data_IF_354572878869
#
_entry.id   IF_354572878869
#
_cell.length_a   1.000
_cell.length_b   1.000
_cell.length_c   1.000
_cell.angle_alpha   90.00
_cell.angle_beta   90.00
_cell.angle_gamma   90.00
#
_symmetry.space_group_name_H-M   'P 1'
#
loop_
_entity.id
_entity.type
_entity.pdbx_description
1 polymer ?
#
# COMPACT_ATOMS: atom_id res chain seq x y z
N UNK A 1 -9.72 -14.21 14.51
CA UNK A 1 -9.34 -13.64 13.70
C UNK A 1 -7.32 -14.07 13.80
N UNK A 2 -7.50 -14.78 12.04
CA UNK A 2 -6.09 -15.80 11.99
C UNK A 2 -5.16 -14.79 12.31
N UNK A 3 -5.17 -13.95 12.18
CA UNK A 3 -4.24 -12.71 11.66
C UNK A 3 -3.79 -11.29 12.35
N UNK A 4 -3.70 -11.54 13.58
CA UNK A 4 -3.67 -10.64 14.58
C UNK A 4 -2.92 -9.72 14.91
N UNK A 5 -1.46 -10.29 14.30
CA UNK A 5 0.09 -10.17 14.47
C UNK A 5 0.46 -9.27 13.17
N UNK A 6 -0.28 -9.83 12.21
CA UNK A 6 0.16 -9.12 11.29
C UNK A 6 -0.52 -7.60 10.58
N UNK A 7 -0.62 -6.82 12.13
CA UNK A 7 -0.63 -5.14 11.65
C UNK A 7 0.06 -4.69 11.88
N UNK A 8 0.89 -3.37 11.29
CA UNK A 8 -0.06 -2.60 10.45
C UNK A 8 0.17 -2.80 9.06
N UNK A 9 -1.20 -2.95 8.46
CA UNK A 9 -1.54 -2.76 7.26
C UNK A 9 -1.29 -1.29 6.39
N UNK A 10 -0.55 -1.45 5.03
CA UNK A 10 -0.73 -0.71 4.04
C UNK A 10 -1.31 -0.36 2.93
N UNK A 11 -2.12 0.25 2.50
CA UNK A 11 -2.65 -0.30 0.61
C UNK A 11 -2.64 1.11 0.39
N UNK A 12 -1.89 0.85 -0.54
CA UNK A 12 -1.62 1.92 -1.51
C UNK A 12 -2.64 2.05 -2.84
N UNK A 13 -3.55 3.33 -3.42
CA UNK A 13 -4.35 2.74 -4.46
C UNK A 13 -4.37 3.89 -5.13
N UNK A 14 -4.72 4.49 -6.31
CA UNK A 14 -5.30 5.76 -6.98
C UNK A 14 -5.77 6.80 -6.14
N UNK A 15 -5.98 7.91 -6.24
CA UNK A 15 -6.57 8.68 -5.60
C UNK A 15 -8.04 8.74 -5.64
N UNK A 16 -8.74 8.39 -6.76
CA UNK A 16 -9.95 8.25 -6.96
C UNK A 16 -10.29 6.93 -5.96
N UNK A 17 -9.98 6.00 -5.31
CA UNK A 17 -9.83 4.62 -4.79
C UNK A 17 -9.29 5.03 -3.24
N UNK A 18 -9.33 6.55 -2.80
CA UNK A 18 -8.68 6.40 -1.48
C UNK A 18 -10.02 6.56 -0.74
N UNK A 19 -10.81 6.82 -0.44
CA UNK A 19 -11.96 7.09 -0.13
C UNK A 19 -12.74 5.62 -0.15
N UNK A 20 -13.19 5.35 -0.77
CA UNK A 20 -13.81 3.84 -1.19
C UNK A 20 -12.90 2.75 -0.21
N UNK A 21 -11.62 3.00 -0.49
CA UNK A 21 -10.94 1.84 0.49
C UNK A 21 -11.19 2.35 2.04
N UNK A 22 -11.07 3.03 2.25
CA UNK A 22 -11.76 3.63 3.85
C UNK A 22 -13.16 3.47 4.17
N UNK A 23 -13.80 3.45 3.11
CA UNK A 23 -15.34 3.12 3.67
C UNK A 23 -15.65 1.37 3.79
N UNK A 24 -15.02 0.96 2.63
CA UNK A 24 -14.85 -0.63 2.41
C UNK A 24 -14.34 -1.37 3.51
N UNK A 25 -13.30 -0.85 4.48
CA UNK A 25 -12.90 -1.18 5.46
C UNK A 25 -13.55 -1.00 6.74
N UNK A 26 -14.25 0.02 7.06
CA UNK A 26 -15.26 0.53 8.15
C UNK A 26 -16.13 -0.59 8.06
N UNK A 27 -17.01 -0.85 6.62
CA UNK A 27 -17.41 -1.70 6.56
C UNK A 27 -17.80 -3.15 6.76
N UNK A 28 -16.51 -3.57 6.21
CA UNK A 28 -16.17 -5.13 6.65
C UNK A 28 -15.67 -5.76 7.49
N UNK A 29 -15.04 -4.47 8.26
CA UNK A 29 -13.78 -4.97 9.63
C UNK A 29 -14.55 -4.21 10.57
N UNK A 30 -15.32 -4.87 11.16
CA UNK A 30 -16.24 -4.35 12.25
C UNK A 30 -15.35 -4.27 13.76
N UNK A 31 -14.42 -5.25 13.69
CA UNK A 31 -12.74 -4.75 14.50
C UNK A 31 -12.10 -3.47 14.41
N UNK A 32 -12.07 -2.89 13.69
CA UNK A 32 -11.23 -1.47 13.97
C UNK A 32 -11.97 -0.53 14.19
N UNK A 33 -11.64 0.19 15.23
CA UNK A 33 -12.00 1.58 15.58
C UNK A 33 -11.96 2.60 14.72
N UNK A 34 -13.00 3.64 14.72
CA UNK A 34 -12.57 5.06 14.18
C UNK A 34 -11.51 5.45 13.64
N UNK A 35 -10.22 5.47 14.56
CA UNK A 35 -9.41 5.98 14.73
C UNK A 35 -8.06 4.88 13.82
N UNK A 36 -8.73 3.77 13.83
CA UNK A 36 -7.88 2.74 13.25
C UNK A 36 -7.37 3.12 11.95
N UNK A 37 -8.57 3.35 10.64
CA UNK A 37 -8.07 3.84 9.74
C UNK A 37 -7.54 4.72 9.25
N UNK A 38 -6.08 5.53 8.46
CA UNK A 38 -5.37 6.67 8.44
C UNK A 38 -5.43 6.75 6.80
N UNK A 39 -6.10 7.59 6.38
CA UNK A 39 -5.93 7.98 4.89
C UNK A 39 -5.14 9.39 5.34
N UNK A 40 -4.10 9.03 4.58
CA UNK A 40 -2.74 10.22 4.08
C UNK A 40 -2.77 11.10 2.99
N UNK A 41 -3.53 12.50 3.76
CA UNK A 41 -3.90 13.73 2.64
C UNK A 41 -2.41 14.39 2.12
N UNK A 42 -1.22 14.43 3.52
CA UNK A 42 -0.68 15.19 2.98
C UNK A 42 0.88 14.66 3.78
N UNK A 43 1.89 14.94 3.29
CA UNK A 43 3.02 14.55 3.63
C UNK A 43 3.72 14.68 5.36
N UNK A 44 2.70 15.51 5.85
CA UNK A 44 2.75 15.87 7.49
C UNK A 44 1.57 15.22 8.16
N UNK A 45 1.42 13.98 7.61
CA UNK A 45 0.29 13.26 8.27
C UNK A 45 1.25 12.12 9.16
N UNK A 46 1.82 12.74 10.70
CA UNK A 46 2.26 12.06 11.59
C UNK A 46 1.71 10.94 12.12
N UNK A 47 0.38 10.44 11.99
CA UNK A 47 -0.20 9.11 12.38
C UNK A 47 0.13 8.64 12.17
N UNK A 48 1.21 7.88 11.14
CA UNK A 48 1.45 6.55 10.87
C UNK A 48 1.52 5.59 11.49
N UNK A 49 2.24 5.44 12.90
CA UNK A 49 2.85 4.99 13.89
C UNK A 49 1.10 4.62 14.93
N UNK A 50 0.29 5.14 14.88
CA UNK A 50 -0.89 4.78 15.29
C UNK A 50 -2.05 4.14 14.73
N UNK A 51 -2.03 3.78 13.43
CA UNK A 51 -3.38 3.82 12.77
C UNK A 51 -2.86 1.95 12.77
N UNK A 52 -3.94 1.19 12.70
CA UNK A 52 -3.69 -0.17 12.15
C UNK A 52 -3.91 -0.46 10.70
N UNK A 53 -4.46 0.69 9.89
CA UNK A 53 -4.28 0.91 8.59
C UNK A 53 -3.74 1.85 8.37
N UNK A 54 -2.52 2.09 7.09
CA UNK A 54 -3.05 3.25 6.60
C UNK A 54 -3.23 3.24 4.82
N UNK A 55 -4.20 4.28 4.81
CA UNK A 55 -4.57 3.98 2.74
C UNK A 55 -3.51 5.27 2.52
N UNK A 56 -2.52 5.06 1.67
CA UNK A 56 -1.52 6.11 0.51
C UNK A 56 -2.27 6.02 -0.76
N UNK A 57 -1.80 6.97 -1.65
CA UNK A 57 -2.25 7.45 -2.93
C UNK A 57 -0.84 7.49 -3.52
N UNK A 58 -1.01 6.59 -4.67
CA UNK A 58 0.08 6.82 -5.82
C UNK A 58 0.62 8.17 -5.78
N UNK A 59 -0.31 9.02 -5.62
CA UNK A 59 -0.17 10.79 -6.68
C UNK A 59 0.76 11.10 -5.33
N UNK A 60 0.47 10.85 -3.43
CA UNK A 60 1.30 11.44 -2.85
C UNK A 60 3.15 10.88 -2.79
N UNK A 61 2.98 9.55 -3.31
CA UNK A 61 4.32 9.16 -3.39
C UNK A 61 5.29 9.84 -4.76
N UNK A 62 4.55 10.72 -5.67
CA UNK A 62 4.76 10.67 -6.94
C UNK A 62 5.50 12.32 -7.11
N UNK A 63 4.89 13.05 -6.03
CA UNK A 63 4.75 14.25 -6.17
C UNK A 63 4.92 14.64 -4.94
N UNK A 64 6.05 16.37 -4.53
CA UNK A 64 6.14 16.96 -3.79
C UNK A 64 7.53 16.95 -3.20
N UNK A 65 8.33 17.86 -2.40
CA UNK A 65 9.27 18.09 -2.22
C UNK A 65 9.84 16.99 -0.80
N UNK A 66 8.61 16.42 0.10
CA UNK A 66 8.36 15.82 1.10
C UNK A 66 8.13 14.72 0.97
N UNK A 67 8.06 14.24 -0.28
CA UNK A 67 7.76 12.68 -0.37
C UNK A 67 9.15 11.20 0.07
N UNK A 68 10.36 11.87 0.08
CA UNK A 68 11.27 11.04 0.87
C UNK A 68 11.02 10.98 2.51
N UNK A 69 10.78 11.92 3.26
CA UNK A 69 10.21 11.94 4.39
C UNK A 69 8.57 11.03 4.84
N UNK A 70 8.18 11.21 4.18
CA UNK A 70 7.22 10.80 3.87
C UNK A 70 7.42 8.58 3.77
N UNK A 71 8.40 8.52 2.66
CA UNK A 71 8.62 7.04 2.32
C UNK A 71 9.30 6.60 3.50
N UNK A 72 10.20 7.47 4.24
CA UNK A 72 11.09 6.93 5.18
C UNK A 72 9.99 6.82 6.70
N UNK A 73 9.28 7.73 6.54
CA UNK A 73 7.95 7.89 7.99
C UNK A 73 7.32 6.05 7.82
N UNK A 74 6.83 5.42 6.09
CA UNK A 74 6.42 4.82 5.54
C UNK A 74 7.30 3.58 5.88
N UNK A 75 8.68 3.29 5.66
CA UNK A 75 9.38 2.26 6.36
C UNK A 75 9.59 2.11 7.69
N UNK A 76 9.57 3.14 9.02
CA UNK A 76 9.38 3.18 9.85
C UNK A 76 8.55 2.86 10.57
N UNK A 77 7.55 2.72 9.93
CA UNK A 77 6.18 2.82 10.20
C UNK A 77 6.14 0.70 10.65
N UNK A 78 6.63 0.11 9.91
CA UNK A 78 7.30 -1.25 9.94
C UNK A 78 5.78 -2.00 9.87
N UNK A 79 5.22 -1.64 8.37
CA UNK A 79 4.23 -2.16 7.62
C UNK A 79 4.29 -3.82 7.34
N UNK A 80 3.52 -4.97 7.87
CA UNK A 80 3.57 -5.98 7.90
C UNK A 80 3.17 -6.85 6.56
N UNK A 81 1.84 -6.38 6.19
CA UNK A 81 1.02 -6.53 5.10
C UNK A 81 0.84 -5.29 4.23
N UNK A 82 1.10 -5.14 3.07
CA UNK A 82 0.90 -4.05 2.23
C UNK A 82 0.06 -4.84 0.77
N UNK A 83 -1.08 -3.92 0.52
CA UNK A 83 -2.04 -3.88 -0.42
C UNK A 83 -1.43 -2.96 -1.75
N UNK A 84 -1.17 -3.46 -2.73
CA UNK A 84 -1.04 -2.21 -3.97
C UNK A 84 -2.16 -2.73 -4.91
N UNK A 85 -3.00 -1.79 -4.89
CA UNK A 85 -4.35 -1.67 -5.57
C UNK A 85 -4.14 -1.34 -6.91
N UNK A 86 -4.70 -1.96 -7.89
CA UNK A 86 -4.53 -1.21 -9.70
C UNK A 86 -2.95 -0.77 -9.76
N UNK A 87 -2.64 -1.97 -9.70
CA UNK A 87 -1.32 -2.11 -9.87
C UNK A 87 -0.19 -1.92 -11.11
N UNK A 88 -0.67 -1.54 -11.87
CA UNK A 88 -0.78 -1.14 -13.23
C UNK A 88 0.18 0.19 -13.42
N UNK A 89 -0.52 0.88 -12.64
CA UNK A 89 -0.08 2.57 -11.58
C UNK A 89 1.27 2.63 -11.74
N UNK A 90 2.05 0.69 -11.04
CA UNK A 90 3.55 0.80 -10.59
C UNK A 90 4.48 0.64 -12.18
N UNK A 91 3.23 0.27 -13.65
CA UNK A 91 4.01 -0.48 -14.38
C UNK A 91 4.01 0.98 -15.32
N UNK A 92 3.16 2.21 -14.93
CA UNK A 92 3.25 3.25 -15.85
C UNK A 92 4.64 3.41 -16.25
N UNK A 93 4.55 4.86 -17.39
CA UNK A 93 6.47 5.43 -17.27
C UNK A 93 6.69 6.03 -16.65
N UNK A 94 6.43 6.33 -15.38
CA UNK A 94 7.15 6.73 -14.37
C UNK A 94 7.60 5.89 -13.31
N UNK A 95 9.23 5.66 -13.99
CA UNK A 95 10.02 4.25 -13.04
C UNK A 95 9.96 4.90 -11.76
N UNK A 96 10.01 6.64 -11.45
CA UNK A 96 10.12 6.59 -10.31
C UNK A 96 9.41 6.12 -9.39
N UNK A 97 8.21 6.35 -9.44
CA UNK A 97 6.92 5.91 -8.78
C UNK A 97 7.69 4.41 -8.28
N UNK A 98 7.69 3.49 -8.93
CA UNK A 98 7.76 2.11 -9.12
C UNK A 98 9.41 2.15 -8.11
N UNK A 99 10.25 2.82 -8.28
CA UNK A 99 11.57 2.66 -7.72
C UNK A 99 11.31 3.01 -5.76
N UNK A 100 10.65 3.80 -5.78
CA UNK A 100 9.84 4.31 -4.94
C UNK A 100 9.57 3.54 -3.98
N UNK A 101 8.28 2.49 -4.42
CA UNK A 101 7.38 1.95 -3.47
C UNK A 101 7.89 0.41 -3.08
N UNK A 102 8.47 0.07 -4.90
CA UNK A 102 8.77 -1.39 -4.69
C UNK A 102 9.43 -1.96 -3.61
N UNK A 103 10.83 -0.82 -2.69
CA UNK A 103 11.42 -1.53 -1.42
C UNK A 103 10.27 -1.50 -0.52
N UNK A 104 9.16 -0.82 -0.10
CA UNK A 104 8.72 -0.18 1.02
C UNK A 104 7.73 -1.75 0.59
N UNK A 105 6.96 -2.01 -0.55
CA UNK A 105 6.17 -2.86 -0.66
C UNK A 105 6.99 -4.31 -0.44
N UNK A 106 7.78 -4.57 -0.68
CA UNK A 106 9.14 -5.60 -0.54
C UNK A 106 9.59 -5.86 0.66
N UNK A 107 9.25 -4.83 1.57
CA UNK A 107 9.73 -4.87 3.05
C UNK A 107 8.71 -5.53 4.09
N UNK A 108 7.43 -5.54 3.60
CA UNK A 108 6.57 -6.25 3.88
C UNK A 108 6.46 -7.40 4.15
N UNK A 109 5.66 -8.22 5.16
CA UNK A 109 5.68 -9.68 5.40
C UNK A 109 4.77 -10.42 4.14
N UNK A 110 4.32 -9.50 3.98
CA UNK A 110 2.99 -9.86 2.98
C UNK A 110 2.47 -8.92 1.76
N UNK A 111 2.57 -9.37 0.42
CA UNK A 111 2.55 -8.64 -0.61
C UNK A 111 1.23 -8.52 -1.11
N UNK A 112 -0.21 -8.15 -1.37
CA UNK A 112 -0.62 -8.25 -2.26
C UNK A 112 -0.80 -7.32 -3.47
N UNK A 113 -1.34 -7.82 -4.77
CA UNK A 113 -1.34 -7.13 -5.77
C UNK A 113 -2.75 -7.38 -6.47
N UNK A 114 -3.13 -6.24 -6.44
CA UNK A 114 -4.51 -6.01 -7.48
C UNK A 114 -3.84 -5.69 -8.76
N UNK A 115 -5.13 -6.03 -10.18
CA UNK A 115 -5.13 -5.42 -10.82
C UNK A 115 -6.57 -5.68 -11.28
N UNK A 116 -7.50 -4.31 -11.79
CA UNK A 116 -8.65 -4.39 -11.73
C UNK A 116 -8.47 -4.95 -12.91
N UNK A 117 -8.31 -4.20 -13.79
CA UNK A 117 -8.35 -4.26 -16.21
C UNK A 117 -7.58 -5.45 -16.25
N UNK A 118 -8.21 -6.68 -16.90
CA UNK A 118 -7.36 -7.86 -17.51
C UNK A 118 -6.60 -6.88 -18.47
N UNK A 119 -5.31 -7.11 -18.67
CA UNK A 119 -4.50 -6.57 -19.69
C UNK A 119 -5.21 -6.96 -21.28
N UNK A 120 -5.27 -6.83 -21.76
CA UNK A 120 -5.89 -7.05 -23.20
C UNK A 120 -4.53 -6.75 -23.99
N UNK A 121 -3.62 -6.23 -23.66
CA UNK A 121 -2.14 -6.14 -24.46
C UNK A 121 -0.98 -6.87 -23.63
N UNK A 122 -0.23 -8.12 -25.23
CA UNK A 122 0.11 -8.70 -24.36
C UNK A 122 1.95 -8.10 -25.12
N UNK A 123 2.37 -7.36 -24.63
CA UNK A 123 3.42 -6.99 -24.29
C UNK A 123 4.35 -6.93 -23.60
N UNK A 124 4.13 -7.78 -22.38
CA UNK A 124 4.31 -8.16 -21.37
C UNK A 124 5.41 -8.94 -20.47
N UNK A 125 6.14 -8.00 -20.18
CA UNK A 125 7.06 -8.16 -19.19
C UNK A 125 6.47 -9.28 -17.91
N UNK A 126 6.66 -10.04 -17.82
CA UNK A 126 5.44 -10.92 -16.15
C UNK A 126 5.69 -10.26 -15.27
N UNK A 127 4.46 -9.86 -14.34
CA UNK A 127 4.95 -9.58 -13.19
C UNK A 127 6.21 -10.38 -12.53
N UNK A 128 6.88 -10.07 -11.81
CA UNK A 128 7.47 -10.79 -11.18
C UNK A 128 6.38 -11.42 -10.50
N UNK A 129 6.62 -12.64 -10.33
CA UNK A 129 5.99 -13.51 -9.40
C UNK A 129 6.16 -13.33 -7.88
N UNK A 130 4.79 -13.48 -7.54
CA UNK A 130 4.78 -13.28 -5.80
C UNK A 130 5.96 -14.09 -5.12
N UNK A 131 6.80 -13.27 -4.67
CA UNK A 131 7.51 -13.62 -3.56
C UNK A 131 7.32 -14.74 -2.49
N UNK A 132 7.51 -16.01 -2.81
CA UNK A 132 6.98 -17.23 -2.60
C UNK A 132 7.62 -16.84 -0.86
N UNK A 133 5.94 -16.89 -0.29
CA UNK A 133 6.45 -17.03 1.40
C UNK A 133 7.03 -17.98 1.67
N UNK A 134 8.11 -17.45 2.57
CA UNK A 134 8.82 -18.93 2.90
C UNK A 134 7.73 -18.98 3.96
N UNK A 135 7.76 -20.48 3.96
CA UNK A 135 7.23 -21.21 5.16
C UNK A 135 8.00 -21.15 6.14
N UNK A 136 7.45 -20.59 7.08
CA UNK A 136 7.72 -20.41 8.55
C UNK A 136 8.19 -22.00 9.37
N UNK A 137 9.18 -22.32 9.30
CA UNK A 137 10.09 -23.28 9.70
C UNK A 137 9.86 -23.38 11.21
#
# INVERSE_FOLDING_TARGET
>A
MHYANEWPLLVVCPTSMSLTWCEELERWCPFLAPGDVNLVRSHHNAELRRARVTVLTYGLVTNGKERDRLLQNIASAGFKVAIADEAHYLKSKDAQRSKLLLPVLAAARRCVVLTGTPALNESQSPIPAPIPTRPRA
#
